data_IF_470220434399
#
_entry.id   IF_470220434399
#
_cell.length_a   1.000
_cell.length_b   1.000
_cell.length_c   1.000
_cell.angle_alpha   90.00
_cell.angle_beta   90.00
_cell.angle_gamma   90.00
#
_symmetry.space_group_name_H-M   'P 1'
#
loop_
_entity.id
_entity.type
_entity.pdbx_description
1 polymer ?
#
# COMPACT_ATOMS: atom_id res chain seq x y z
N UNK A 1 7.25 16.29 14.05
CA UNK A 1 8.04 14.69 13.72
C UNK A 1 7.85 14.38 15.28
N UNK A 2 7.36 13.21 15.03
CA UNK A 2 7.19 11.98 16.67
C UNK A 2 8.68 11.54 16.82
N UNK A 3 8.53 11.36 17.64
CA UNK A 3 10.18 10.46 18.10
C UNK A 3 9.91 8.89 17.64
N UNK A 4 10.95 8.54 17.71
CA UNK A 4 11.06 7.40 17.70
C UNK A 4 10.03 6.09 18.70
N UNK A 5 9.26 5.34 18.57
CA UNK A 5 8.25 4.92 19.49
C UNK A 5 7.06 5.59 19.92
N UNK A 6 7.05 6.82 19.44
CA UNK A 6 5.98 8.01 19.29
C UNK A 6 4.31 6.72 19.03
N UNK A 7 4.39 5.84 18.03
CA UNK A 7 2.90 4.91 17.91
C UNK A 7 2.89 5.23 16.72
N UNK A 8 3.67 6.24 15.77
CA UNK A 8 3.15 6.55 14.82
C UNK A 8 2.72 5.46 13.44
N UNK A 9 3.38 3.94 13.69
CA UNK A 9 3.58 3.15 12.80
C UNK A 9 2.17 1.80 13.40
N UNK A 10 2.38 2.17 14.65
CA UNK A 10 0.81 1.19 15.26
C UNK A 10 -0.45 1.98 15.03
N UNK A 11 -0.07 3.33 15.15
CA UNK A 11 -1.61 4.24 14.37
C UNK A 11 -2.21 3.54 12.85
N UNK A 12 -0.83 3.74 11.87
CA UNK A 12 -1.08 3.81 10.83
C UNK A 12 -1.53 2.19 10.44
N UNK A 13 -1.28 1.19 10.76
CA UNK A 13 -1.63 -0.02 10.72
C UNK A 13 -2.91 -0.58 11.40
N UNK A 14 -3.14 -0.21 12.87
CA UNK A 14 -4.65 0.26 13.48
C UNK A 14 -5.65 0.75 12.33
N UNK A 15 -5.15 1.60 11.66
CA UNK A 15 -6.22 2.56 10.90
C UNK A 15 -6.43 1.61 9.37
N UNK A 16 -5.39 0.97 9.35
CA UNK A 16 -5.89 0.00 7.87
C UNK A 16 -6.61 -1.63 8.44
N UNK A 17 -7.00 -1.85 9.69
CA UNK A 17 -7.48 -2.42 10.35
C UNK A 17 -6.25 -3.84 9.85
N UNK A 18 -4.68 -3.68 10.06
CA UNK A 18 -3.77 -5.00 10.19
C UNK A 18 -3.45 -5.26 11.86
N UNK A 19 -4.15 -4.89 12.76
CA UNK A 19 -4.15 -5.00 13.81
C UNK A 19 -5.44 -4.53 14.90
N UNK A 20 -5.71 -5.32 15.90
CA UNK A 20 -6.76 -4.90 16.55
C UNK A 20 -6.73 -3.48 16.98
N UNK A 21 -7.80 -2.26 17.32
CA UNK A 21 -8.13 -1.50 18.09
C UNK A 21 -9.24 -0.77 18.32
N UNK A 22 -9.04 -0.32 19.38
CA UNK A 22 -10.78 0.23 20.09
C UNK A 22 -11.08 1.42 19.49
N UNK A 23 -12.58 2.17 19.06
CA UNK A 23 -13.31 2.91 18.69
C UNK A 23 -13.08 3.09 16.99
N UNK A 24 -14.18 4.08 16.78
CA UNK A 24 -14.44 4.04 15.85
C UNK A 24 -13.23 4.49 14.50
N UNK A 25 -13.09 3.73 13.09
CA UNK A 25 -12.73 4.32 11.69
C UNK A 25 -13.45 4.48 10.87
N UNK A 26 -13.88 5.68 10.17
CA UNK A 26 -14.54 6.01 9.11
C UNK A 26 -13.66 6.26 7.74
N UNK A 27 -13.51 5.68 6.97
CA UNK A 27 -12.61 5.97 5.32
C UNK A 27 -14.45 6.56 4.68
N UNK A 28 -13.69 7.54 3.76
CA UNK A 28 -15.00 8.05 2.86
C UNK A 28 -16.09 7.60 3.41
N UNK A 29 -16.63 8.23 4.37
CA UNK A 29 -18.20 7.98 4.98
C UNK A 29 -18.51 6.73 5.65
N UNK A 30 -17.38 5.98 5.67
CA UNK A 30 -17.86 4.08 5.72
C UNK A 30 -17.11 3.82 6.70
N UNK A 31 -17.97 3.17 8.09
CA UNK A 31 -17.18 2.62 8.99
C UNK A 31 -16.47 1.41 8.62
N UNK A 32 -15.79 1.11 9.16
CA UNK A 32 -14.72 -0.08 9.31
C UNK A 32 -14.40 -1.34 10.55
N UNK A 33 -15.26 -0.42 11.49
CA UNK A 33 -15.05 -1.72 12.69
C UNK A 33 -15.49 -2.36 12.48
N UNK A 34 -16.92 -2.81 11.99
CA UNK A 34 -17.84 -3.63 11.68
C UNK A 34 -17.56 -4.94 10.46
N UNK A 35 -16.79 -4.24 9.31
CA UNK A 35 -16.09 -5.29 8.52
C UNK A 35 -15.45 -5.99 8.66
N UNK A 36 -15.70 -7.46 7.97
CA UNK A 36 -14.85 -8.58 8.29
C UNK A 36 -13.46 -8.34 6.69
N UNK A 37 -12.28 -9.71 6.88
CA UNK A 37 -11.48 -9.52 6.09
C UNK A 37 -11.57 -9.49 4.55
N UNK A 38 -13.02 -9.66 4.29
CA UNK A 38 -13.25 -9.69 2.81
C UNK A 38 -13.59 -8.47 2.60
N UNK A 39 -14.48 -7.87 3.44
CA UNK A 39 -15.37 -6.70 2.85
C UNK A 39 -13.92 -5.53 2.89
N UNK A 40 -13.11 -5.96 3.70
CA UNK A 40 -12.03 -4.90 4.04
C UNK A 40 -11.06 -4.74 2.74
N UNK A 41 -10.86 -6.05 2.03
CA UNK A 41 -10.32 -5.78 0.73
C UNK A 41 -10.37 -5.07 -0.44
N UNK A 42 -11.59 -4.22 -1.15
CA UNK A 42 -11.68 -3.50 -1.77
C UNK A 42 -11.60 -2.37 -1.42
N UNK A 43 -11.53 -1.79 0.26
CA UNK A 43 -11.47 -0.59 0.65
C UNK A 43 -9.91 -0.17 0.66
N UNK A 44 -8.74 -1.30 1.09
CA UNK A 44 -7.52 -1.44 1.41
C UNK A 44 -6.65 -1.56 0.03
N UNK A 45 -7.30 -1.39 -1.50
CA UNK A 45 -6.86 -1.24 -2.93
C UNK A 45 -7.14 0.52 -2.91
N UNK A 46 -7.80 0.98 -2.00
CA UNK A 46 -7.67 2.22 -1.99
C UNK A 46 -6.98 3.42 -1.31
N UNK A 47 -5.78 2.60 -0.51
CA UNK A 47 -5.25 3.12 0.76
C UNK A 47 -3.76 2.52 0.30
N UNK A 48 -3.63 4.16 0.08
CA UNK A 48 -1.77 3.53 -0.55
C UNK A 48 -0.61 3.59 0.63
N UNK A 49 0.02 3.21 1.33
CA UNK A 49 0.44 2.90 2.30
C UNK A 49 1.96 3.26 2.29
N UNK A 50 2.77 4.36 2.78
CA UNK A 50 4.04 4.86 2.37
C UNK A 50 4.89 4.58 3.57
N UNK A 51 5.81 3.30 3.38
CA UNK A 51 6.56 3.41 4.77
C UNK A 51 7.80 3.97 4.87
N UNK A 52 8.09 4.56 6.00
CA UNK A 52 9.50 5.59 6.26
C UNK A 52 10.66 4.95 6.09
N UNK A 53 11.01 3.39 6.26
CA UNK A 53 11.84 3.20 5.42
C UNK A 53 11.51 2.33 4.10
N UNK A 54 11.60 2.62 2.92
CA UNK A 54 11.43 2.22 1.75
C UNK A 54 12.03 0.54 1.80
N UNK A 55 13.28 0.53 2.34
CA UNK A 55 14.11 -0.86 1.54
C UNK A 55 13.52 -1.85 2.95
N UNK A 56 12.69 -1.31 3.87
CA UNK A 56 12.07 -2.93 4.87
C UNK A 56 10.89 -3.09 3.95
N UNK A 57 10.46 -2.70 2.75
CA UNK A 57 9.59 -3.06 1.76
C UNK A 57 9.71 -4.22 0.49
N UNK A 58 10.99 -3.69 0.19
CA UNK A 58 12.16 -3.62 -0.92
C UNK A 58 12.02 -5.59 -0.69
N UNK A 59 11.70 -6.41 -1.76
CA UNK A 59 12.21 -7.67 -1.84
C UNK A 59 13.16 -7.93 -2.87
N UNK A 60 14.65 -8.08 -1.66
CA UNK A 60 15.67 -7.93 -2.03
C UNK A 60 16.61 -8.76 -3.30
N UNK A 61 15.26 -9.68 -3.89
CA UNK A 61 15.74 -11.04 -4.61
C UNK A 61 14.72 -10.22 -6.30
N UNK A 62 14.32 -9.19 -6.28
CA UNK A 62 13.36 -8.64 -6.59
C UNK A 62 14.73 -7.74 -7.82
N UNK A 63 14.66 -7.30 -9.42
CA UNK A 63 15.17 -6.41 -9.77
C UNK A 63 14.11 -5.18 -9.51
N UNK A 64 14.95 -3.64 -10.14
CA UNK A 64 14.15 -2.76 -10.32
C UNK A 64 12.54 -2.85 -11.02
N UNK A 65 12.41 -3.33 -12.39
CA UNK A 65 11.38 -3.50 -12.67
C UNK A 65 10.29 -4.07 -12.21
N UNK A 66 10.60 -5.65 -11.74
CA UNK A 66 10.33 -5.87 -11.03
C UNK A 66 9.44 -5.71 -10.01
N UNK A 67 10.34 -5.02 -9.17
CA UNK A 67 9.96 -4.16 -7.38
C UNK A 67 8.75 -2.75 -8.13
N UNK A 68 8.39 -2.18 -8.83
CA UNK A 68 8.10 -1.74 -9.32
C UNK A 68 6.48 -2.15 -10.34
N UNK A 69 6.92 -3.31 -11.24
CA UNK A 69 5.64 -3.53 -11.48
C UNK A 69 4.31 -4.59 -10.42
N UNK A 70 5.49 -4.57 -9.22
CA UNK A 70 4.10 -5.38 -8.22
C UNK A 70 3.41 -4.63 -7.79
N UNK A 71 3.41 -2.97 -7.73
CA UNK A 71 2.38 -2.02 -7.78
C UNK A 71 1.27 -2.15 -8.90
N UNK A 72 2.01 -2.23 -9.58
CA UNK A 72 0.85 -2.33 -11.02
C UNK A 72 0.12 -3.59 -11.44
N UNK A 73 1.07 -4.74 -10.87
CA UNK A 73 0.18 -5.99 -10.70
C UNK A 73 -1.44 -6.17 -9.52
N UNK A 74 -1.05 -4.97 -8.74
CA UNK A 74 -1.62 -5.12 -7.78
C UNK A 74 -2.78 -4.32 -7.90
N UNK A 75 -2.85 -2.66 -8.49
CA UNK A 75 -3.60 -2.03 -8.71
C UNK A 75 -4.25 -2.09 -9.99
N UNK A 76 -3.95 -2.17 -11.25
CA UNK A 76 -4.05 -2.35 -12.64
C UNK A 76 -3.94 -3.55 -13.06
N UNK A 77 -4.86 -4.79 -12.51
CA UNK A 77 -4.90 -5.69 -12.95
C UNK A 77 -5.52 -6.27 -14.21
N UNK A 78 -5.73 -5.27 -14.87
CA UNK A 78 -6.60 -5.59 -16.45
C UNK A 78 -4.68 -4.98 -17.29
N UNK A 79 -4.36 -4.86 -17.24
CA UNK A 79 -3.04 -4.95 -17.66
C UNK A 79 -2.41 -5.81 -18.37
N UNK A 80 -1.75 -6.39 -19.06
CA UNK A 80 -0.95 -7.30 -19.74
C UNK A 80 0.54 -7.04 -19.53
N UNK A 81 1.35 -7.50 -19.32
CA UNK A 81 2.88 -7.87 -19.05
C UNK A 81 3.37 -6.83 -19.97
N UNK A 82 3.13 -6.42 -21.26
CA UNK A 82 3.90 -5.98 -21.82
C UNK A 82 3.71 -4.43 -21.81
N UNK A 83 2.40 -4.11 -21.20
CA UNK A 83 1.40 -2.99 -20.94
C UNK A 83 2.01 -2.53 -19.20
N UNK A 84 1.99 -3.11 -18.47
CA UNK A 84 2.90 -2.76 -17.11
C UNK A 84 4.59 -2.39 -17.42
N UNK A 85 5.30 -3.34 -18.33
CA UNK A 85 6.51 -2.83 -18.03
C UNK A 85 7.02 -1.66 -19.34
N UNK A 86 5.84 -1.10 -20.26
CA UNK A 86 5.87 -0.08 -20.71
C UNK A 86 5.49 1.40 -19.95
N UNK A 87 4.63 1.07 -18.60
CA UNK A 87 4.37 1.86 -17.70
C UNK A 87 5.56 2.29 -16.38
N UNK A 88 6.08 0.88 -16.92
CA UNK A 88 7.44 1.31 -15.76
C UNK A 88 8.43 2.38 -16.44
N UNK A 89 8.87 1.60 -17.57
CA UNK A 89 9.67 2.51 -18.26
C UNK A 89 9.04 4.24 -18.34
N UNK A 90 8.19 4.11 -18.76
CA UNK A 90 7.44 5.60 -18.53
C UNK A 90 8.22 6.14 -17.39
N UNK A 91 7.57 5.67 -16.23
CA UNK A 91 7.82 6.44 -14.63
C UNK A 91 9.39 6.71 -14.52
N UNK A 92 9.81 5.77 -15.18
CA UNK A 92 11.67 5.87 -14.61
C UNK A 92 12.04 6.86 -15.34
N UNK A 93 11.52 7.23 -16.55
CA UNK A 93 11.81 8.40 -17.56
C UNK A 93 11.61 9.75 -16.96
N UNK A 94 10.66 9.96 -16.07
CA UNK A 94 10.11 11.27 -14.90
C UNK A 94 11.17 11.44 -13.70
N UNK A 95 12.00 11.02 -13.61
CA UNK A 95 12.57 10.92 -12.66
C UNK A 95 14.10 11.13 -13.13
N UNK A 96 14.42 12.16 -13.00
CA UNK A 96 16.17 12.66 -13.43
C UNK A 96 17.25 12.38 -12.13
#
# INVERSE_FOLDING_TARGET
>A
MGESGSGKSTTGLALLRLINSQGSIIFDGQPLQNLNRRQLLPIRHRIQVVFQDPNSSLNPRLNVLQIIEEGLRVHQPTLSAAQREQQVIAVMHEVD
#
